data_IF_123921585933
#
_entry.id   IF_123921585933
#
_cell.length_a   1.000
_cell.length_b   1.000
_cell.length_c   1.000
_cell.angle_alpha   90.00
_cell.angle_beta   90.00
_cell.angle_gamma   90.00
#
_symmetry.space_group_name_H-M   'P 1'
#
loop_
_entity.id
_entity.type
_entity.pdbx_description
1 polymer ?
#
# COMPACT_ATOMS: atom_id res chain seq x y z
N UNK A 1 -9.07 -0.61 9.94
CA UNK A 1 -8.69 0.23 9.35
C UNK A 1 -7.17 0.87 8.98
N UNK A 2 -6.94 0.64 8.26
CA UNK A 2 -5.20 1.04 7.82
C UNK A 2 -5.15 2.64 8.12
N UNK A 3 -4.38 3.05 9.16
CA UNK A 3 -4.25 4.37 9.81
C UNK A 3 -3.02 5.02 9.69
N UNK A 4 -2.89 5.33 8.19
CA UNK A 4 -1.54 6.36 7.65
C UNK A 4 -1.67 7.59 7.98
N UNK A 5 -0.27 7.34 8.91
CA UNK A 5 -0.40 8.55 9.45
C UNK A 5 0.33 9.75 8.76
N UNK A 6 -0.38 10.65 7.95
CA UNK A 6 0.82 11.56 7.53
C UNK A 6 1.57 13.02 7.91
N UNK A 7 2.34 12.99 8.21
CA UNK A 7 2.58 13.92 9.52
C UNK A 7 3.42 15.04 8.62
N UNK A 8 2.49 16.53 8.51
CA UNK A 8 3.30 17.98 8.27
C UNK A 8 4.29 18.20 8.34
N UNK A 9 5.11 18.56 7.84
CA UNK A 9 6.69 19.19 7.51
C UNK A 9 6.88 20.27 8.60
N UNK A 10 8.28 20.38 9.29
CA UNK A 10 8.47 21.40 10.17
C UNK A 10 8.74 22.44 9.46
N UNK A 11 8.24 23.55 10.09
CA UNK A 11 8.34 25.15 9.26
C UNK A 11 9.36 25.44 9.66
N UNK A 12 10.21 26.22 9.19
CA UNK A 12 11.92 26.73 9.01
C UNK A 12 11.87 27.48 10.56
N UNK A 13 12.99 27.03 11.03
CA UNK A 13 13.38 28.16 12.30
C UNK A 13 14.60 29.18 12.54
N UNK A 14 14.86 30.07 12.73
CA UNK A 14 15.99 30.77 12.82
C UNK A 14 17.21 29.65 13.33
N UNK A 15 16.40 29.08 15.02
CA UNK A 15 17.67 27.65 15.21
C UNK A 15 17.94 26.83 14.59
N UNK A 16 18.62 26.98 13.77
CA UNK A 16 19.17 25.69 12.86
C UNK A 16 19.08 24.33 13.27
N UNK A 17 19.95 24.25 14.68
CA UNK A 17 20.29 23.15 15.38
C UNK A 17 18.51 22.34 15.76
N UNK A 18 17.76 22.89 16.12
CA UNK A 18 16.72 22.26 16.15
C UNK A 18 15.80 22.13 15.08
N UNK A 19 16.07 23.35 13.89
CA UNK A 19 15.61 22.68 12.76
C UNK A 19 15.89 21.55 12.02
N UNK A 20 17.15 21.27 12.21
CA UNK A 20 17.92 20.19 11.43
C UNK A 20 17.46 18.78 12.38
N UNK A 21 17.40 18.58 13.51
CA UNK A 21 16.13 17.93 14.30
C UNK A 21 15.29 17.11 13.91
N UNK A 22 14.79 18.34 13.90
CA UNK A 22 12.95 18.39 13.50
C UNK A 22 13.25 18.01 11.95
N UNK A 23 13.06 17.85 11.27
CA UNK A 23 13.33 17.59 9.76
C UNK A 23 13.84 16.31 9.61
N UNK A 24 14.95 15.95 10.05
CA UNK A 24 15.99 14.65 10.42
C UNK A 24 14.44 13.07 11.17
N UNK A 25 13.70 13.69 11.86
CA UNK A 25 12.14 13.35 12.47
C UNK A 25 11.53 12.99 11.99
N UNK A 26 11.23 14.37 11.03
CA UNK A 26 9.85 14.02 10.09
C UNK A 26 10.43 13.62 9.20
N UNK A 27 11.63 12.76 8.11
CA UNK A 27 12.11 12.17 7.44
C UNK A 27 12.07 11.05 7.54
N UNK A 28 12.49 10.19 8.64
CA UNK A 28 12.27 8.49 9.58
C UNK A 28 10.59 8.47 9.92
N UNK A 29 10.14 9.62 9.90
CA UNK A 29 8.31 9.17 10.21
C UNK A 29 7.67 9.28 8.72
N UNK A 30 8.09 9.92 7.84
CA UNK A 30 7.25 9.77 6.25
C UNK A 30 8.01 8.77 5.59
N UNK A 31 9.60 7.94 5.99
CA UNK A 31 9.96 6.91 5.53
C UNK A 31 9.17 6.06 5.88
N UNK A 32 8.78 5.42 7.20
CA UNK A 32 7.79 4.56 7.56
C UNK A 32 6.40 4.24 6.95
N UNK A 33 5.84 6.17 7.04
CA UNK A 33 4.35 6.05 6.00
C UNK A 33 4.66 5.31 4.75
N UNK A 34 5.36 5.82 4.10
CA UNK A 34 5.44 5.79 2.56
C UNK A 34 5.34 3.99 2.51
N UNK A 35 6.74 3.50 3.23
CA UNK A 35 6.66 2.14 3.43
C UNK A 35 4.97 1.15 3.82
N UNK A 36 4.43 1.58 4.29
CA UNK A 36 2.85 1.26 4.85
C UNK A 36 2.02 1.52 3.96
N UNK A 37 2.72 2.52 3.18
CA UNK A 37 1.66 2.42 1.71
C UNK A 37 1.94 1.68 1.04
N UNK A 38 2.95 1.42 0.64
CA UNK A 38 3.31 0.95 -0.13
C UNK A 38 3.13 -0.60 -0.22
N UNK A 39 3.14 -1.27 0.86
CA UNK A 39 2.73 -2.93 1.88
C UNK A 39 0.91 -2.86 0.97
N UNK A 40 0.63 -1.67 1.68
CA UNK A 40 -1.13 -1.79 1.96
C UNK A 40 -1.18 -1.71 -0.23
N UNK A 41 -0.71 -1.14 -0.71
CA UNK A 41 -1.06 -1.03 -2.28
C UNK A 41 -0.65 -2.68 -3.01
N UNK A 42 0.38 -3.17 -2.75
CA UNK A 42 0.98 -4.84 -2.70
C UNK A 42 0.09 -5.45 -2.41
N UNK A 43 -0.35 -6.08 -0.85
CA UNK A 43 -1.03 -6.50 -0.69
C UNK A 43 -2.86 -6.62 -1.13
N UNK A 44 -3.47 -4.93 -1.89
CA UNK A 44 -4.33 -4.61 -2.15
C UNK A 44 -4.42 -5.27 -3.94
N UNK A 45 -3.12 -5.11 -4.78
CA UNK A 45 -3.08 -5.91 -5.54
C UNK A 45 -2.82 -7.64 -5.88
N UNK A 46 -1.71 -8.01 -4.80
CA UNK A 46 -2.03 -9.35 -4.99
C UNK A 46 -3.74 -10.04 -4.51
N UNK A 47 -4.41 -9.25 -3.42
CA UNK A 47 -5.66 -9.55 -3.39
C UNK A 47 -6.81 -9.67 -4.74
N UNK A 48 -6.35 -8.45 -5.55
CA UNK A 48 -7.45 -8.60 -6.84
C UNK A 48 -6.51 -9.36 -7.68
N UNK A 49 -5.49 -9.49 -7.83
CA UNK A 49 -5.02 -10.71 -9.06
C UNK A 49 -5.28 -12.09 -8.42
N UNK A 50 -5.53 -12.84 -7.20
CA UNK A 50 -6.12 -13.72 -6.64
C UNK A 50 -8.03 -13.79 -7.08
N UNK A 51 -8.33 -12.97 -6.80
CA UNK A 51 -9.88 -12.66 -7.25
C UNK A 51 -10.04 -13.16 -9.23
N UNK A 52 -9.09 -12.49 -9.69
CA UNK A 52 -8.59 -12.51 -11.05
C UNK A 52 -9.00 -14.18 -11.37
N UNK A 53 -7.72 -14.86 -10.90
CA UNK A 53 -7.11 -16.55 -11.24
C UNK A 53 -8.47 -17.01 -10.52
N UNK A 54 -9.05 -16.72 -9.48
CA UNK A 54 -10.22 -17.40 -9.20
C UNK A 54 -11.10 -17.67 -10.13
N UNK A 55 -11.57 -16.09 -10.72
CA UNK A 55 -12.12 -16.11 -12.05
C UNK A 55 -12.14 -16.88 -13.00
N UNK A 56 -10.68 -17.03 -13.56
CA UNK A 56 -10.20 -17.80 -14.59
C UNK A 56 -10.96 -19.09 -14.37
N UNK A 57 -10.15 -19.56 -13.17
CA UNK A 57 -10.77 -20.77 -12.67
C UNK A 57 -11.94 -21.19 -13.33
N UNK A 58 -12.78 -20.63 -12.77
CA UNK A 58 -14.32 -20.72 -12.41
C UNK A 58 -14.72 -21.17 -14.16
N UNK A 59 -14.31 -20.21 -14.75
CA UNK A 59 -14.73 -20.15 -16.37
C UNK A 59 -14.03 -21.62 -17.32
N UNK A 60 -12.95 -21.78 -16.45
CA UNK A 60 -12.80 -22.87 -17.46
C UNK A 60 -13.43 -23.90 -17.13
N UNK A 61 -13.52 -24.00 -16.13
CA UNK A 61 -14.73 -25.61 -15.31
C UNK A 61 -15.68 -24.94 -15.94
N UNK A 62 -16.49 -24.21 -16.09
CA UNK A 62 -17.85 -24.52 -16.98
C UNK A 62 -17.53 -24.39 -18.38
N UNK A 63 -16.58 -24.49 -18.85
CA UNK A 63 -16.85 -24.94 -20.21
C UNK A 63 -16.81 -26.08 -20.09
N UNK A 64 -16.41 -27.14 -19.33
CA UNK A 64 -15.72 -28.87 -19.96
C UNK A 64 -17.22 -28.95 -19.26
N UNK A 65 -18.19 -28.56 -18.67
CA UNK A 65 -19.15 -29.61 -18.27
C UNK A 65 -20.58 -29.50 -19.49
N UNK A 66 -20.44 -29.18 -20.90
CA UNK A 66 -20.95 -28.99 -22.08
C UNK A 66 -21.93 -30.61 -21.73
N UNK A 67 -23.34 -30.48 -22.49
CA UNK A 67 -23.90 -31.75 -22.39
C UNK A 67 -23.32 -32.88 -23.05
N UNK A 68 -22.94 -34.23 -22.78
CA UNK A 68 -23.12 -35.61 -23.08
C UNK A 68 -23.95 -35.19 -23.98
N UNK A 69 -23.32 -35.45 -25.66
CA UNK A 69 -24.25 -35.95 -26.53
C UNK A 69 -24.15 -37.42 -27.10
#
# INVERSE_FOLDING_TARGET
MNHFVHYAMPMYTQDHATYYRQMYEWHMKMQHYQEQLRSFHLERAKYFQGMAEEREKEASTKSNDGPAA
#
